data_IF_074944887709
#
_entry.id   IF_074944887709
#
_cell.length_a   1.000
_cell.length_b   1.000
_cell.length_c   1.000
_cell.angle_alpha   90.00
_cell.angle_beta   90.00
_cell.angle_gamma   90.00
#
_symmetry.space_group_name_H-M   'P 1'
#
loop_
_entity.id
_entity.type
_entity.pdbx_description
1 polymer ?
#
# COMPACT_ATOMS: atom_id res chain seq x y z
N UNK A 1 -38.87 51.35 -71.44
CA UNK A 1 -38.42 51.62 -72.52
C UNK A 1 -36.58 51.81 -73.01
N UNK A 2 -35.86 51.29 -72.96
CA UNK A 2 -34.65 51.62 -73.50
C UNK A 2 -33.72 51.97 -72.33
N UNK A 3 -32.43 51.93 -72.01
CA UNK A 3 -31.52 51.06 -72.63
C UNK A 3 -29.76 51.73 -72.69
N UNK A 4 -29.15 51.13 -72.31
CA UNK A 4 -27.55 51.34 -72.41
C UNK A 4 -26.81 52.32 -71.54
N UNK A 5 -26.15 52.51 -70.84
CA UNK A 5 -24.44 51.65 -71.42
C UNK A 5 -24.20 51.60 -70.26
N UNK A 6 -23.23 50.87 -70.14
CA UNK A 6 -21.71 50.44 -69.28
C UNK A 6 -20.75 51.13 -69.19
N UNK A 7 -20.27 51.64 -68.14
CA UNK A 7 -18.60 51.40 -67.75
C UNK A 7 -17.79 50.59 -66.98
N UNK A 8 -17.48 49.47 -66.93
CA UNK A 8 -16.76 48.54 -66.15
C UNK A 8 -15.68 48.84 -65.71
N UNK A 9 -15.56 48.98 -64.12
CA UNK A 9 -14.57 48.97 -63.60
C UNK A 9 -14.13 47.78 -62.62
N UNK A 10 -13.30 47.21 -63.15
CA UNK A 10 -12.18 45.67 -62.66
C UNK A 10 -11.78 45.97 -61.36
N UNK A 11 -11.65 46.26 -60.47
CA UNK A 11 -11.30 46.22 -59.13
C UNK A 11 -10.60 44.65 -59.65
N UNK A 12 -9.28 44.43 -59.54
CA UNK A 12 -8.84 43.38 -58.65
C UNK A 12 -8.29 43.33 -58.10
N UNK A 13 -9.00 42.31 -57.12
CA UNK A 13 -8.69 42.62 -55.62
C UNK A 13 -8.22 41.27 -55.57
N UNK A 14 -6.91 41.68 -54.54
CA UNK A 14 -5.47 41.02 -54.22
C UNK A 14 -5.75 40.52 -53.05
N UNK A 15 -6.71 38.93 -52.87
CA UNK A 15 -6.60 38.54 -51.71
C UNK A 15 -5.06 37.84 -50.75
N UNK A 16 -4.53 38.73 -50.14
CA UNK A 16 -3.54 39.06 -49.56
C UNK A 16 -4.19 37.52 -48.43
N UNK A 17 -4.13 36.63 -48.10
CA UNK A 17 -4.18 35.57 -47.57
C UNK A 17 -2.98 35.34 -46.36
N UNK A 18 -2.77 36.36 -45.44
CA UNK A 18 -2.36 36.08 -44.38
C UNK A 18 -2.94 34.59 -43.57
N UNK A 19 -1.69 34.12 -43.82
CA UNK A 19 -1.97 32.58 -43.09
C UNK A 19 -1.21 33.18 -41.80
N UNK A 20 -2.02 33.49 -40.84
CA UNK A 20 -2.27 33.46 -39.25
C UNK A 20 -2.33 32.00 -38.97
N UNK A 21 -1.04 31.62 -39.22
CA UNK A 21 -0.61 30.54 -38.25
C UNK A 21 -0.53 30.65 -36.67
N UNK A 22 -2.11 30.43 -36.56
CA UNK A 22 -2.72 30.41 -34.91
C UNK A 22 -1.56 29.75 -33.93
N UNK A 23 -0.80 30.27 -33.44
CA UNK A 23 0.33 29.95 -32.58
C UNK A 23 -0.99 29.42 -31.57
N UNK A 24 -0.95 28.11 -31.57
CA UNK A 24 -1.63 27.44 -30.58
C UNK A 24 -1.30 27.47 -29.13
N UNK A 25 -1.68 29.14 -28.42
CA UNK A 25 -1.24 28.88 -27.23
C UNK A 25 -1.04 28.09 -26.33
N UNK A 26 -0.23 27.26 -26.00
CA UNK A 26 -0.54 25.95 -25.07
C UNK A 26 -0.75 26.48 -23.49
N UNK A 27 -1.81 27.14 -23.53
CA UNK A 27 -2.40 27.19 -22.00
C UNK A 27 -1.83 26.34 -21.31
N UNK A 28 -0.87 26.90 -20.48
CA UNK A 28 0.17 26.24 -18.98
C UNK A 28 -0.32 26.81 -18.10
N UNK A 29 -0.77 25.40 -17.57
CA UNK A 29 -1.98 26.06 -16.33
C UNK A 29 -0.60 26.47 -15.44
N UNK A 30 -0.79 27.45 -14.36
CA UNK A 30 -0.06 27.41 -12.88
C UNK A 30 0.37 26.48 -12.07
N UNK A 31 1.52 26.02 -11.83
CA UNK A 31 2.00 24.65 -11.54
C UNK A 31 1.26 23.96 -10.32
N UNK A 32 0.58 25.14 -9.53
CA UNK A 32 -0.42 24.74 -8.20
C UNK A 32 -2.03 24.46 -8.84
N UNK A 33 -2.13 24.52 -9.88
CA UNK A 33 -3.53 23.86 -10.57
C UNK A 33 -3.52 22.34 -11.00
N UNK A 34 -2.07 22.02 -11.31
CA UNK A 34 -1.79 21.26 -12.12
C UNK A 34 -1.81 20.36 -10.76
N UNK A 35 -0.96 20.35 -9.94
CA UNK A 35 -1.13 19.23 -8.24
C UNK A 35 -2.43 19.13 -7.59
N UNK A 36 -3.03 20.16 -7.60
CA UNK A 36 -4.57 19.95 -7.27
C UNK A 36 -5.50 18.80 -8.04
N UNK A 37 -5.32 19.28 -9.07
CA UNK A 37 -5.60 17.94 -10.25
C UNK A 37 -5.17 16.52 -10.30
N UNK A 38 -4.01 16.51 -10.29
CA UNK A 38 -3.31 15.17 -9.62
C UNK A 38 -3.58 14.58 -8.48
N UNK A 39 -3.67 15.80 -7.61
CA UNK A 39 -4.79 14.63 -6.42
C UNK A 39 -5.73 14.23 -6.05
N UNK A 40 -6.51 15.73 -6.54
CA UNK A 40 -7.94 15.03 -6.90
C UNK A 40 -8.29 13.57 -8.03
N UNK A 41 -7.51 13.39 -8.64
CA UNK A 41 -7.40 12.20 -9.33
C UNK A 41 -6.74 10.90 -8.59
N UNK A 42 -5.90 11.55 -7.42
CA UNK A 42 -5.66 10.20 -6.40
C UNK A 42 -6.81 9.66 -5.64
N UNK A 43 -7.33 10.80 -5.31
CA UNK A 43 -8.33 11.09 -4.21
C UNK A 43 -9.65 9.98 -4.68
N UNK A 44 -9.99 10.15 -6.31
CA UNK A 44 -11.07 9.62 -6.78
C UNK A 44 -11.11 8.47 -7.53
N UNK A 45 -9.46 7.94 -7.40
CA UNK A 45 -9.28 6.64 -7.72
C UNK A 45 -9.30 5.84 -6.53
N UNK A 46 -8.70 6.01 -5.60
CA UNK A 46 -8.72 5.17 -4.04
C UNK A 46 -9.84 5.45 -3.61
N UNK A 47 -10.87 6.36 -3.60
CA UNK A 47 -11.93 5.90 -3.36
C UNK A 47 -13.03 5.02 -4.15
N UNK A 48 -12.56 4.86 -5.41
CA UNK A 48 -12.90 4.27 -6.41
C UNK A 48 -14.14 2.86 -5.84
N UNK A 49 -15.21 2.44 -6.87
CA UNK A 49 -16.15 1.03 -6.01
C UNK A 49 -15.19 -0.16 -6.67
N UNK A 50 -14.82 -0.29 -7.81
CA UNK A 50 -14.09 -1.17 -8.98
C UNK A 50 -12.57 -1.18 -8.26
N UNK A 51 -12.43 -2.56 -7.67
CA UNK A 51 -11.05 -3.03 -6.93
C UNK A 51 -10.24 -2.47 -8.26
N UNK A 52 -10.33 -2.33 -9.03
CA UNK A 52 -9.01 -2.49 -10.20
C UNK A 52 -8.89 -0.68 -10.28
N UNK A 53 -9.62 0.06 -10.31
CA UNK A 53 -9.58 1.43 -10.33
C UNK A 53 -9.03 1.87 -8.73
N UNK A 54 -9.39 0.92 -8.05
CA UNK A 54 -8.47 1.30 -6.80
C UNK A 54 -7.03 0.56 -6.41
N UNK A 55 -6.88 -0.20 -7.49
CA UNK A 55 -5.14 -0.51 -7.76
C UNK A 55 -4.43 0.35 -8.44
N UNK A 56 -5.30 1.19 -9.61
CA UNK A 56 -4.78 2.14 -10.36
C UNK A 56 -4.28 3.33 -9.28
N UNK A 57 -4.97 3.59 -7.90
CA UNK A 57 -5.14 4.80 -6.94
C UNK A 57 -3.52 4.43 -6.42
N UNK A 58 -3.46 3.23 -5.89
CA UNK A 58 -2.03 2.66 -5.39
C UNK A 58 -1.27 2.84 -6.22
N UNK A 59 -1.12 2.19 -6.86
CA UNK A 59 -0.35 2.22 -7.78
C UNK A 59 0.37 3.90 -8.69
N UNK A 60 -0.52 5.03 -8.73
CA UNK A 60 -0.42 6.22 -8.61
C UNK A 60 0.11 6.54 -7.26
N UNK A 61 -0.41 6.73 -6.55
CA UNK A 61 -0.10 7.18 -5.19
C UNK A 61 1.86 6.66 -5.15
N UNK A 62 1.93 5.36 -5.11
CA UNK A 62 3.44 4.97 -5.36
C UNK A 62 4.40 5.68 -6.12
N UNK A 63 3.68 6.10 -7.51
CA UNK A 63 4.65 6.57 -8.47
C UNK A 63 4.89 8.57 -8.20
N UNK A 64 3.75 8.78 -7.55
CA UNK A 64 3.91 9.98 -6.52
C UNK A 64 4.59 10.47 -5.26
N UNK A 65 5.19 9.30 -4.76
CA UNK A 65 5.83 9.44 -3.79
C UNK A 65 7.40 9.40 -4.09
N UNK A 66 7.64 8.41 -5.44
CA UNK A 66 9.04 8.51 -6.06
C UNK A 66 9.01 9.57 -6.92
N UNK A 67 8.14 10.36 -7.32
CA UNK A 67 8.52 11.60 -8.82
C UNK A 67 8.17 12.75 -7.91
N UNK A 68 7.36 12.84 -6.84
CA UNK A 68 7.15 13.80 -6.12
C UNK A 68 6.95 13.87 -4.44
N UNK A 69 7.81 13.64 -4.10
CA UNK A 69 7.92 13.10 -3.10
C UNK A 69 7.37 14.59 -1.24
N UNK A 70 7.88 15.69 -1.86
CA UNK A 70 7.37 16.70 -1.51
C UNK A 70 5.68 17.24 -1.35
N UNK A 71 5.54 16.74 -2.39
CA UNK A 71 3.62 16.43 -3.11
C UNK A 71 2.87 16.19 -2.00
N UNK A 72 3.32 14.45 -1.53
CA UNK A 72 2.90 14.03 -0.43
C UNK A 72 3.18 14.02 0.53
N UNK A 73 4.38 14.85 1.31
CA UNK A 73 4.57 15.30 2.37
C UNK A 73 3.78 16.33 2.84
N UNK A 74 3.79 16.93 1.77
CA UNK A 74 2.70 18.59 2.16
C UNK A 74 1.13 17.98 2.59
N UNK A 75 0.64 16.97 1.53
CA UNK A 75 -0.66 16.61 1.72
C UNK A 75 -0.83 15.31 2.30
N UNK A 76 -0.11 15.16 3.33
CA UNK A 76 0.36 13.37 3.98
C UNK A 76 -1.27 13.16 4.56
N UNK A 77 -1.85 13.92 5.46
CA UNK A 77 -2.84 13.57 6.35
C UNK A 77 -3.67 13.47 5.42
N UNK A 78 -4.38 14.48 4.39
CA UNK A 78 -5.47 13.91 3.99
C UNK A 78 -5.56 12.48 2.67
N UNK A 79 -3.71 12.20 2.36
CA UNK A 79 -3.66 10.89 1.08
C UNK A 79 -3.62 9.60 2.06
N UNK A 80 -3.30 10.03 3.85
CA UNK A 80 -3.21 8.51 4.45
C UNK A 80 -4.79 8.09 4.83
N UNK A 81 -5.74 9.29 5.06
CA UNK A 81 -6.95 8.73 5.37
C UNK A 81 -7.89 7.94 4.33
N UNK A 82 -7.17 8.28 2.71
CA UNK A 82 -8.05 6.98 2.00
C UNK A 82 -7.06 6.13 1.91
N UNK A 83 -5.67 6.13 1.85
CA UNK A 83 -4.62 5.17 1.84
C UNK A 83 -4.74 3.90 3.04
N UNK A 84 -4.81 4.28 4.26
CA UNK A 84 -5.13 3.61 5.32
C UNK A 84 -6.60 2.48 5.12
N UNK A 85 -7.86 2.95 4.15
CA UNK A 85 -8.90 2.19 3.96
C UNK A 85 -8.18 1.31 2.91
N UNK A 86 -7.25 1.84 1.90
CA UNK A 86 -6.47 0.57 0.86
C UNK A 86 -5.91 -0.51 1.65
N UNK A 87 -5.16 -0.30 2.64
CA UNK A 87 -4.40 -1.43 3.87
C UNK A 87 -5.10 -2.00 3.87
N UNK A 88 -6.95 -1.20 4.65
CA UNK A 88 -7.61 -2.40 5.21
C UNK A 88 -8.11 -2.82 4.18
N UNK A 89 -8.24 -2.82 3.38
CA UNK A 89 -9.15 -3.28 1.64
C UNK A 89 -10.29 -4.62 1.84
N UNK A 90 -11.08 -4.38 1.40
CA UNK A 90 -12.10 -5.69 1.63
C UNK A 90 -11.47 -6.50 0.35
N UNK A 91 -11.15 -6.32 -0.47
CA UNK A 91 -10.47 -6.67 -1.70
C UNK A 91 -9.26 -7.11 -1.82
N UNK A 92 -9.10 -8.42 -1.39
CA UNK A 92 -7.71 -8.82 -1.37
C UNK A 92 -6.30 -8.80 -2.07
N UNK A 93 -6.37 -8.26 -3.29
CA UNK A 93 -5.30 -7.85 -4.19
C UNK A 93 -5.05 -6.14 -3.84
N UNK A 94 -5.99 -5.65 -3.90
CA UNK A 94 -5.73 -4.03 -3.30
C UNK A 94 -5.21 -4.44 -2.15
N UNK A 95 -5.60 -4.60 -1.18
CA UNK A 95 -5.10 -4.63 0.35
C UNK A 95 -3.82 -5.04 -0.15
N UNK A 96 -3.60 -6.50 -0.56
CA UNK A 96 -1.95 -6.84 -0.95
C UNK A 96 -1.04 -5.88 -1.73
N UNK A 97 -1.89 -5.08 -2.44
CA UNK A 97 -0.98 -3.83 -3.09
C UNK A 97 -0.39 -3.18 -2.33
N UNK A 98 -1.50 -2.10 -1.62
CA UNK A 98 -1.07 -1.14 -0.68
C UNK A 98 -0.53 -1.66 0.00
N UNK A 99 -0.59 -2.89 0.75
CA UNK A 99 0.66 -2.97 1.77
C UNK A 99 1.96 -3.10 1.03
N UNK A 100 2.34 -3.58 0.02
CA UNK A 100 3.71 -3.69 -0.83
C UNK A 100 3.96 -2.44 -1.10
N UNK A 101 2.89 -1.49 -1.44
CA UNK A 101 3.49 -0.29 -1.50
C UNK A 101 3.80 0.65 -0.25
N UNK A 102 3.36 0.50 0.55
CA UNK A 102 3.52 1.22 2.09
C UNK A 102 4.76 0.78 2.45
N UNK A 103 5.17 -0.98 2.14
CA UNK A 103 6.85 -1.28 2.51
C UNK A 103 7.89 -0.45 1.43
N UNK A 104 7.69 0.24 0.58
CA UNK A 104 8.78 0.70 -0.36
C UNK A 104 8.45 2.12 -0.30
N UNK A 105 7.67 2.53 0.06
CA UNK A 105 7.25 4.27 0.48
C UNK A 105 7.90 4.83 1.39
N UNK A 106 7.73 3.86 2.73
CA UNK A 106 8.48 3.99 4.08
C UNK A 106 9.64 4.41 4.31
N UNK A 107 10.58 3.95 3.44
CA UNK A 107 12.02 4.40 3.05
C UNK A 107 11.84 5.82 2.64
N UNK A 108 11.57 6.13 1.81
CA UNK A 108 11.05 7.47 0.90
C UNK A 108 10.41 8.43 1.39
N UNK A 109 9.41 8.02 2.38
CA UNK A 109 8.63 9.55 3.02
C UNK A 109 9.30 9.80 4.59
N UNK A 110 9.77 8.59 5.15
CA UNK A 110 10.58 8.71 6.35
C UNK A 110 9.79 9.70 7.39
N UNK A 111 10.60 10.50 7.84
CA UNK A 111 9.64 11.06 8.99
C UNK A 111 8.44 12.09 8.82
N UNK A 112 7.80 12.24 7.49
CA UNK A 112 6.79 12.49 6.74
C UNK A 112 5.53 11.97 7.39
N UNK A 113 5.84 10.58 7.59
CA UNK A 113 4.92 9.03 7.76
C UNK A 113 4.52 9.63 9.65
N UNK A 114 5.27 10.65 10.23
CA UNK A 114 4.91 10.76 12.02
C UNK A 114 3.69 11.06 11.95
N UNK A 115 2.66 12.02 11.29
CA UNK A 115 1.71 12.40 11.38
C UNK A 115 0.48 11.26 11.60
N UNK A 116 0.81 9.91 10.73
CA UNK A 116 -0.11 9.12 9.78
C UNK A 116 0.47 7.72 10.97
N UNK A 117 1.08 7.73 11.18
CA UNK A 117 1.92 6.16 11.76
C UNK A 117 1.02 5.67 12.74
N UNK A 118 -0.23 6.24 13.39
CA UNK A 118 -1.35 5.74 14.09
C UNK A 118 -2.13 5.35 13.21
N UNK A 119 -2.86 6.09 12.40
CA UNK A 119 -3.75 4.84 11.49
C UNK A 119 -2.93 3.98 10.46
N UNK A 120 -1.73 4.35 10.07
CA UNK A 120 -1.21 2.76 9.28
C UNK A 120 -1.31 2.10 10.47
N UNK A 121 -0.75 1.95 11.50
CA UNK A 121 -0.56 0.73 12.67
C UNK A 121 -1.76 0.14 12.58
N UNK A 122 -3.30 1.12 12.70
CA UNK A 122 -4.73 0.45 12.50
C UNK A 122 -4.67 -0.40 11.51
N UNK A 123 -4.68 0.28 10.50
CA UNK A 123 -5.05 -0.62 8.96
C UNK A 123 -4.30 -1.87 9.15
N UNK A 124 -2.90 -1.73 9.38
CA UNK A 124 -2.17 -2.79 9.48
C UNK A 124 -2.53 -3.95 10.57
N UNK A 125 -3.09 -3.81 11.48
CA UNK A 125 -3.53 -4.38 12.22
C UNK A 125 -5.01 -4.87 11.77
N UNK A 126 -5.79 -4.35 11.44
CA UNK A 126 -7.19 -5.27 10.51
C UNK A 126 -6.94 -5.69 9.51
N UNK A 127 -5.22 -5.80 8.60
CA UNK A 127 -4.69 -6.92 7.83
C UNK A 127 -4.35 -7.99 8.41
N UNK A 128 -4.23 -8.23 9.14
CA UNK A 128 -3.46 -9.20 10.08
C UNK A 128 -4.68 -10.61 10.48
N UNK A 129 -5.79 -10.16 10.04
CA UNK A 129 -7.14 -11.35 10.35
C UNK A 129 -7.07 -11.75 8.81
N UNK A 130 -6.25 -11.56 7.31
CA UNK A 130 -6.37 -12.33 6.43
C UNK A 130 -6.21 -13.44 6.41
N UNK A 131 -6.92 -14.62 6.04
CA UNK A 131 -6.56 -15.71 5.63
C UNK A 131 -5.87 -16.11 4.19
N UNK A 132 -5.50 -15.36 3.40
CA UNK A 132 -4.45 -14.77 2.02
C UNK A 132 -3.34 -15.01 2.71
N UNK A 133 -2.73 -16.01 2.58
CA UNK A 133 -1.37 -16.03 2.38
C UNK A 133 -0.26 -15.12 2.08
N UNK A 134 -0.85 -14.37 0.91
CA UNK A 134 0.29 -13.24 0.16
C UNK A 134 -0.07 -12.01 0.66
N UNK A 135 -0.96 -12.08 1.37
CA UNK A 135 -1.61 -10.16 2.14
C UNK A 135 -0.69 -10.36 3.87
N UNK A 136 -0.51 -11.60 4.20
CA UNK A 136 0.15 -12.31 5.41
C UNK A 136 1.20 -12.07 4.77
N UNK A 137 2.60 -11.93 4.02
CA UNK A 137 3.39 -11.94 3.44
C UNK A 137 3.92 -10.63 3.37
N UNK A 138 2.62 -9.64 2.57
CA UNK A 138 3.04 -8.41 2.58
C UNK A 138 2.82 -7.86 3.85
N UNK A 139 1.86 -8.12 5.13
CA UNK A 139 1.84 -7.16 6.31
C UNK A 139 3.14 -7.46 6.97
N UNK A 140 4.13 -8.36 6.88
CA UNK A 140 5.63 -8.72 7.28
C UNK A 140 6.40 -7.79 6.93
N UNK A 141 6.28 -7.56 5.96
CA UNK A 141 7.20 -6.62 5.10
C UNK A 141 7.03 -5.25 5.45
N UNK A 142 5.91 -4.94 5.47
CA UNK A 142 5.45 -3.53 5.43
C UNK A 142 5.62 -3.07 7.31
N UNK A 143 5.69 -4.30 8.11
CA UNK A 143 5.79 -4.04 9.30
C UNK A 143 7.55 -3.93 9.89
N UNK A 144 8.49 -4.57 8.65
CA UNK A 144 9.73 -4.97 8.98
C UNK A 144 10.54 -3.84 7.98
N UNK A 145 9.81 -3.82 7.13
CA UNK A 145 10.61 -1.79 6.67
C UNK A 145 10.19 -0.56 7.43
N UNK A 146 9.16 -1.26 8.27
CA UNK A 146 8.14 0.38 9.03
C UNK A 146 9.21 0.42 10.39
N UNK A 147 9.71 -0.59 11.11
CA UNK A 147 11.03 -0.44 11.98
C UNK A 147 12.10 -0.31 11.07
N UNK A 148 12.62 -0.80 10.33
CA UNK A 148 14.17 0.13 10.01
C UNK A 148 14.28 0.80 9.13
N UNK A 149 13.02 1.57 9.31
CA UNK A 149 12.91 3.22 9.28
C UNK A 149 12.89 3.91 10.85
N UNK A 150 12.32 3.11 11.53
CA UNK A 150 12.11 3.87 13.28
C UNK A 150 13.17 3.80 13.71
N UNK A 151 14.11 2.41 13.43
CA UNK A 151 15.56 2.10 14.06
C UNK A 151 16.54 3.22 13.48
N UNK A 152 16.15 3.63 12.60
CA UNK A 152 17.77 4.42 12.25
C UNK A 152 17.68 6.26 12.59
N UNK A 153 16.94 6.44 13.28
CA UNK A 153 16.23 7.77 13.12
C UNK A 153 16.71 8.08 15.10
N UNK A 154 17.99 7.14 15.46
CA UNK A 154 17.81 7.37 16.88
C UNK A 154 19.58 7.59 17.21
N UNK A 155 20.55 8.87 17.37
CA UNK A 155 21.99 8.47 18.29
C UNK A 155 21.30 8.64 19.29
N UNK A 156 22.55 7.59 20.49
CA UNK A 156 22.19 6.87 21.45
C UNK A 156 22.49 8.61 22.71
N UNK A 157 22.31 9.58 22.37
CA UNK A 157 22.44 10.25 23.33
C UNK A 157 21.23 11.44 23.12
N UNK A 158 20.87 11.02 25.16
CA UNK A 158 19.93 12.30 25.45
C UNK A 158 18.69 12.65 25.28
N UNK A 159 18.20 12.48 26.44
CA UNK A 159 16.30 12.40 26.22
C UNK A 159 16.43 13.87 26.52
N UNK A 160 15.10 13.89 25.41
CA UNK A 160 14.28 15.08 25.13
C UNK A 160 13.00 15.20 24.92
N UNK A 161 12.38 15.98 25.95
CA UNK A 161 10.84 15.24 26.35
C UNK A 161 9.40 15.15 24.92
N UNK A 162 10.17 15.14 23.64
CA UNK A 162 9.52 14.65 22.52
C UNK A 162 9.88 12.91 22.22
N UNK A 163 10.70 12.20 22.79
CA UNK A 163 11.29 10.88 23.01
C UNK A 163 9.97 9.89 22.79
N UNK A 164 8.81 10.48 23.62
CA UNK A 164 8.05 9.62 24.29
C UNK A 164 6.66 8.90 23.31
N UNK A 165 6.43 9.53 22.26
CA UNK A 165 5.73 9.16 21.09
C UNK A 165 6.29 8.40 20.55
N UNK A 166 7.26 8.63 20.11
CA UNK A 166 8.29 7.63 18.91
C UNK A 166 8.69 5.97 19.79
N UNK A 167 9.13 6.25 21.30
CA UNK A 167 8.92 5.46 22.03
C UNK A 167 7.65 4.27 21.71
N UNK A 168 6.90 5.00 22.33
CA UNK A 168 5.32 4.21 22.07
C UNK A 168 4.77 3.46 20.64
N UNK A 169 5.30 4.47 19.57
CA UNK A 169 4.94 3.70 18.61
C UNK A 169 6.10 2.48 18.17
N UNK A 170 7.21 2.45 18.61
CA UNK A 170 8.58 1.61 18.17
C UNK A 170 7.87 0.36 19.14
N UNK A 171 7.46 0.71 20.79
CA UNK A 171 6.77 -0.39 20.71
C UNK A 171 5.53 -1.02 20.79
N UNK A 172 4.77 -0.40 20.22
CA UNK A 172 3.48 -1.11 19.61
C UNK A 172 3.78 -1.69 18.18
N UNK A 173 4.67 -0.96 17.61
CA UNK A 173 5.30 -1.66 16.57
C UNK A 173 5.85 -3.35 16.68
N UNK A 174 6.68 -2.85 17.36
CA UNK A 174 7.36 -3.82 17.96
C UNK A 174 6.87 -5.34 18.90
N UNK A 175 4.88 -4.67 19.63
CA UNK A 175 5.08 -5.80 19.89
C UNK A 175 3.17 -6.25 19.39
N UNK A 176 2.71 -5.98 17.86
CA UNK A 176 2.68 -6.25 17.40
C UNK A 176 3.35 -7.18 16.28
N UNK A 177 4.14 -7.56 16.14
CA UNK A 177 5.90 -8.00 15.51
C UNK A 177 5.51 -9.39 16.33
N UNK A 178 6.16 -8.82 17.66
CA UNK A 178 5.57 -10.33 18.67
C UNK A 178 4.77 -11.21 18.80
N UNK A 179 3.64 -10.41 18.61
CA UNK A 179 2.24 -11.57 18.47
C UNK A 179 2.21 -11.61 17.31
N UNK A 180 2.61 -11.27 15.85
CA UNK A 180 2.69 -12.20 14.96
C UNK A 180 3.85 -13.47 15.13
N UNK A 181 4.91 -12.99 15.45
CA UNK A 181 5.91 -13.75 15.85
C UNK A 181 5.58 -14.83 16.63
N UNK A 182 5.55 -14.92 18.29
CA UNK A 182 4.33 -15.61 19.34
C UNK A 182 3.35 -16.66 18.95
N UNK A 183 3.26 -15.98 17.46
CA UNK A 183 1.62 -17.32 16.91
C UNK A 183 0.97 -16.65 17.99
N UNK A 184 0.47 -15.76 18.58
CA UNK A 184 -0.99 -15.34 19.54
C UNK A 184 -1.98 -14.93 18.49
N UNK A 185 -1.84 -14.44 17.87
CA UNK A 185 -2.67 -14.75 16.44
C UNK A 185 -2.26 -16.17 15.88
N UNK A 186 -2.56 -17.35 15.75
CA UNK A 186 -2.92 -18.49 15.79
C UNK A 186 -3.67 -18.11 14.54
N UNK A 187 -3.64 -18.34 13.35
CA UNK A 187 -4.50 -18.34 12.45
C UNK A 187 -4.87 -19.96 13.19
N UNK A 188 -5.85 -19.85 13.05
CA UNK A 188 -6.43 -21.35 13.55
C UNK A 188 -5.84 -22.19 12.04
N UNK A 189 -5.19 -23.79 12.26
CA UNK A 189 -5.44 -24.80 11.48
C UNK A 189 -7.07 -24.84 11.73
N UNK A 190 -8.15 -24.71 10.68
CA UNK A 190 -9.37 -25.76 10.98
C UNK A 190 -9.04 -26.75 10.42
N UNK A 191 -8.45 -27.61 11.30
CA UNK A 191 -8.62 -29.02 11.49
C UNK A 191 -9.75 -29.64 10.14
N UNK A 192 -9.32 -30.13 9.09
CA UNK A 192 -10.35 -30.57 7.94
C UNK A 192 -9.86 -31.99 7.83
N UNK A 193 -10.72 -32.56 8.53
CA UNK A 193 -10.59 -34.02 8.56
C UNK A 193 -11.15 -34.16 7.09
N UNK A 194 -9.56 -35.01 6.51
CA UNK A 194 -9.55 -35.73 5.32
C UNK A 194 -8.75 -36.28 4.90
N UNK A 195 -8.12 -37.86 5.11
CA UNK A 195 -7.15 -38.48 5.52
C UNK A 195 -6.62 -38.47 3.75
N UNK A 196 -5.54 -38.65 3.50
CA UNK A 196 -4.82 -39.58 2.51
C UNK A 196 -3.40 -39.91 3.26
N UNK A 197 -3.11 -41.01 3.47
CA UNK A 197 -1.67 -41.67 3.72
C UNK A 197 -0.81 -41.61 2.83
N UNK A 198 0.33 -40.52 2.74
CA UNK A 198 1.28 -40.92 1.98
C UNK A 198 2.78 -41.23 2.41
N UNK A 199 2.78 -42.41 2.74
CA UNK A 199 4.77 -42.98 2.90
C UNK A 199 5.33 -42.47 1.58
N UNK A 200 6.40 -41.48 2.20
CA UNK A 200 7.84 -41.80 1.74
C UNK A 200 8.65 -41.52 2.56
N UNK A 201 9.39 -42.67 2.63
CA UNK A 201 10.46 -43.35 3.12
C UNK A 201 12.09 -42.38 3.28
N UNK A 202 12.19 -41.80 4.08
CA UNK A 202 14.16 -41.58 4.19
C UNK A 202 14.65 -42.26 5.24
N UNK A 203 15.74 -42.44 5.02
CA UNK A 203 16.54 -43.06 6.13
C UNK A 203 17.55 -41.80 7.33
N UNK A 204 17.60 -41.70 8.10
CA UNK A 204 18.45 -41.85 8.87
C UNK A 204 17.53 -41.75 10.10
N UNK A 205 18.29 -42.90 11.46
CA UNK A 205 17.40 -43.14 12.42
C UNK A 205 18.57 -42.97 13.61
N UNK A 206 19.11 -41.81 13.87
CA UNK A 206 20.02 -41.54 15.26
C UNK A 206 19.15 -42.45 16.44
N UNK A 207 19.54 -43.93 17.14
CA UNK A 207 19.09 -44.31 18.13
C UNK A 207 19.52 -43.46 19.09
N UNK A 208 18.32 -43.35 20.14
CA UNK A 208 19.05 -42.85 21.93
C UNK A 208 17.85 -44.27 22.28
N UNK A 209 18.31 -44.77 22.74
CA UNK A 209 18.47 -46.04 23.59
C UNK A 209 17.59 -45.36 25.37
N UNK A 210 16.55 -45.11 25.68
CA UNK A 210 16.05 -45.56 26.50
C UNK A 210 15.12 -46.22 27.75
N UNK A 211 15.85 -47.32 27.99
CA UNK A 211 14.81 -48.17 28.65
C UNK A 211 13.90 -47.53 29.78
N UNK A 212 12.42 -48.27 29.48
CA UNK A 212 11.00 -48.12 29.99
C UNK A 212 10.53 -49.22 29.93
N UNK A 213 10.41 -49.81 31.88
CA UNK A 213 10.02 -51.04 31.94
C UNK A 213 8.91 -51.32 31.95
N UNK A 214 8.00 -52.66 30.77
CA UNK A 214 7.02 -53.20 30.81
C UNK A 214 6.24 -53.67 32.19
N UNK A 215 5.04 -52.70 31.61
CA UNK A 215 3.80 -53.04 32.69
C UNK A 215 2.96 -53.81 32.23
N UNK A 216 2.49 -54.87 32.60
CA UNK A 216 1.78 -56.08 31.78
C UNK A 216 0.15 -55.73 31.89
N UNK A 217 -0.24 -56.27 30.45
CA UNK A 217 -1.90 -56.34 30.17
C UNK A 217 -2.60 -57.73 30.54
N UNK A 218 -3.55 -57.36 31.69
CA UNK A 218 -4.06 -57.93 32.10
C UNK A 218 -5.16 -57.36 33.08
N UNK A 219 -6.72 -57.25 33.03
CA UNK A 219 -7.66 -58.36 32.70
C UNK A 219 -9.03 -57.76 32.65
N UNK A 220 -10.10 -57.86 32.06
CA UNK A 220 -11.57 -57.67 33.01
C UNK A 220 -12.75 -57.30 32.76
N UNK A 221 -13.06 -57.34 31.30
CA UNK A 221 -14.65 -57.03 31.58
C UNK A 221 -15.71 -57.90 32.35
N UNK A 222 -16.10 -57.78 32.89
CA UNK A 222 -17.34 -58.07 33.63
C UNK A 222 -18.43 -57.18 34.84
N UNK A 223 -19.21 -57.11 34.89
CA UNK A 223 -20.45 -55.88 35.73
C UNK A 223 -20.63 -54.96 35.09
#
# INVERSE_FOLDING_TARGET
MQGLHLLSLRVKSTSDGRLLHGAKAQVTLPPAVEEMELLQRLYNLLEAKGFQTRMEGVALLQDLCKSSPQLISTNILQIFDYFVLRISDSHKKVKQKALDVLAEITGILKDALNPVIIGLVEGITKSLNSKDPRVRAAVVKALDESIAHLGKAEPRHGLSSTASLSLRHKRMLSALIAAVDCGTLQLTPTRSSGGAALMHQSPNRLECDQHFPKVPAALGSAL
#
